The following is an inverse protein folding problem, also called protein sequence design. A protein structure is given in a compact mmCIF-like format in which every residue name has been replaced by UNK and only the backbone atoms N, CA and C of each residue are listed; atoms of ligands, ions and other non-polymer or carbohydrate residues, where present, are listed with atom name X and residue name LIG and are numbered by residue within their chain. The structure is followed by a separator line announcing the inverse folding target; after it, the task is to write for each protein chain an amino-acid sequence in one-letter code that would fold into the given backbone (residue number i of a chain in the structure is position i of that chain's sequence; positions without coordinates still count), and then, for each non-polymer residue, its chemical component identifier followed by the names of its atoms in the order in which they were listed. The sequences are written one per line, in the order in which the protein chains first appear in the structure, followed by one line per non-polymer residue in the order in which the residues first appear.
data_IF_217742587818
#
_entry.id   IF_217742587818
#
_cell.length_a   1.000
_cell.length_b   1.000
_cell.length_c   1.000
_cell.angle_alpha   90.00
_cell.angle_beta   90.00
_cell.angle_gamma   90.00
#
_symmetry.space_group_name_H-M   'P 1'
#
loop_
_entity.id
_entity.type
_entity.pdbx_description
1 polymer ?
#
# COMPACT_ATOMS: atom_id res chain seq x y z
N UNK A 1 -7.13 11.39 -32.47
CA UNK A 1 -7.36 10.57 -31.39
C UNK A 1 -6.86 11.16 -29.99
N UNK A 2 -7.01 12.52 -29.21
CA UNK A 2 -6.01 13.02 -28.69
C UNK A 2 -5.58 12.34 -27.11
N UNK A 3 -4.87 11.86 -26.84
CA UNK A 3 -4.20 10.95 -25.94
C UNK A 3 -4.59 11.83 -24.95
N UNK A 4 -5.71 11.37 -23.78
CA UNK A 4 -6.07 11.95 -22.90
C UNK A 4 -4.86 11.51 -21.93
N UNK A 5 -4.15 12.26 -21.68
CA UNK A 5 -3.07 12.25 -19.84
C UNK A 5 -3.97 12.70 -19.24
N UNK A 6 -4.04 11.21 -18.42
CA UNK A 6 -4.42 11.15 -17.16
C UNK A 6 -3.39 11.30 -16.46
N UNK A 7 -3.33 13.26 -15.70
CA UNK A 7 -2.70 12.99 -14.82
C UNK A 7 -2.48 12.40 -13.59
N UNK A 8 -2.41 11.63 -13.02
CA UNK A 8 -2.01 10.95 -11.89
C UNK A 8 -2.23 11.92 -10.03
N UNK A 9 -3.33 12.25 -10.13
CA UNK A 9 -3.45 13.06 -8.72
C UNK A 9 -4.04 12.12 -8.01
N UNK A 10 -3.95 12.38 -6.89
CA UNK A 10 -4.44 11.48 -5.64
C UNK A 10 -6.25 12.03 -5.73
N UNK A 11 -6.93 11.36 -5.55
CA UNK A 11 -8.52 11.38 -5.97
C UNK A 11 -9.13 11.25 -4.50
N UNK A 12 -8.19 10.99 -3.75
CA UNK A 12 -8.74 11.02 -1.86
C UNK A 12 -7.23 10.92 -1.24
N UNK A 13 -7.53 11.34 0.15
CA UNK A 13 -6.61 11.03 1.36
C UNK A 13 -7.09 10.46 2.91
N UNK A 14 -6.54 10.15 3.45
CA UNK A 14 -6.86 9.79 4.63
C UNK A 14 -5.76 9.79 5.57
N UNK A 15 -5.87 9.84 6.64
CA UNK A 15 -4.70 10.39 7.83
C UNK A 15 -4.11 8.99 8.49
N UNK A 16 -4.48 7.88 8.32
CA UNK A 16 -3.62 6.54 8.23
C UNK A 16 -4.70 5.42 7.74
N UNK A 17 -3.59 4.47 6.65
CA UNK A 17 -3.79 3.38 6.13
C UNK A 17 -4.65 2.64 6.66
N UNK A 18 -4.43 2.61 8.19
CA UNK A 18 -5.38 1.25 8.94
C UNK A 18 -6.50 1.72 9.14
N UNK A 19 -6.81 2.72 9.05
CA UNK A 19 -8.35 3.27 8.98
C UNK A 19 -9.17 2.65 8.03
N UNK A 20 -8.52 2.77 6.55
CA UNK A 20 -8.80 2.42 5.49
C UNK A 20 -9.90 1.15 5.22
N UNK A 21 -11.22 1.02 4.71
CA UNK A 21 -12.09 -0.03 4.33
C UNK A 21 -11.78 -0.59 3.13
N UNK A 22 -10.77 -1.71 3.58
CA UNK A 22 -10.42 -2.00 2.20
C UNK A 22 -11.12 -3.74 1.37
N UNK A 23 -12.47 -3.83 2.62
CA UNK A 23 -13.09 -4.73 2.08
C UNK A 23 -14.24 -4.23 1.07
N UNK A 24 -14.28 -3.14 1.65
CA UNK A 24 -15.21 -2.23 0.24
C UNK A 24 -14.75 -1.99 -0.70
N UNK A 25 -13.12 -1.58 -0.47
CA UNK A 25 -12.13 -1.54 -2.00
C UNK A 25 -12.58 -2.68 -2.72
N UNK A 26 -12.36 -3.88 -2.50
CA UNK A 26 -11.96 -5.08 -2.71
C UNK A 26 -13.50 -5.11 -3.33
N UNK A 27 -14.80 -4.91 -2.67
CA UNK A 27 -16.30 -4.97 -3.33
C UNK A 27 -16.62 -4.27 -4.38
N UNK A 28 -16.00 -3.09 -4.55
CA UNK A 28 -15.74 -1.98 -5.64
C UNK A 28 -15.12 -2.66 -6.88
N UNK A 29 -14.61 -3.91 -6.70
CA UNK A 29 -13.37 -4.23 -8.02
C UNK A 29 -11.68 -4.00 -8.04
N UNK A 30 -11.48 -3.70 -6.66
CA UNK A 30 -10.05 -3.40 -6.82
C UNK A 30 -9.34 -4.79 -6.11
N UNK A 31 -8.45 -5.63 -7.38
CA UNK A 31 -7.38 -6.36 -6.61
C UNK A 31 -5.90 -6.51 -6.39
N UNK A 32 -5.48 -5.11 -6.44
CA UNK A 32 -3.72 -4.98 -6.61
C UNK A 32 -4.15 -4.06 -5.47
N UNK A 33 -2.85 -3.94 -4.45
CA UNK A 33 -2.81 -2.89 -3.26
C UNK A 33 -1.23 -2.70 -3.83
N UNK A 34 -0.85 -1.06 -4.29
CA UNK A 34 0.37 -0.63 -4.05
C UNK A 34 1.22 -0.05 -3.08
N UNK A 35 1.91 -0.26 -1.90
CA UNK A 35 2.23 0.44 -0.41
C UNK A 35 3.71 1.02 -0.99
N UNK A 36 3.32 2.81 -0.45
CA UNK A 36 4.81 2.93 -0.18
C UNK A 36 5.57 2.46 0.90
N UNK A 37 6.14 2.65 1.37
CA UNK A 37 6.97 2.46 3.07
C UNK A 37 7.29 3.69 3.82
N UNK A 38 7.87 4.84 3.49
CA UNK A 38 8.08 5.59 4.91
C UNK A 38 7.14 6.80 4.99
N UNK A 39 6.88 7.29 5.78
CA UNK A 39 6.22 7.60 6.09
C UNK A 39 4.24 6.99 5.32
N UNK A 40 4.12 5.64 4.80
CA UNK A 40 3.39 5.11 5.09
C UNK A 40 2.47 3.88 5.56
N UNK A 41 3.50 3.15 5.45
CA UNK A 41 3.52 1.96 6.41
C UNK A 41 4.23 2.21 7.61
N UNK A 42 5.17 2.99 7.49
CA UNK A 42 5.97 3.04 9.11
C UNK A 42 6.79 4.63 8.66
N UNK A 43 7.26 5.60 9.90
CA UNK A 43 7.58 6.18 10.14
C UNK A 43 9.28 6.18 9.38
N UNK A 44 9.40 6.99 8.61
CA UNK A 44 10.90 7.23 7.85
C UNK A 44 11.98 6.12 9.38
N UNK A 45 12.64 5.53 8.13
CA UNK A 45 13.87 4.40 8.93
C UNK A 45 13.31 3.86 9.63
N UNK A 46 12.04 3.31 10.64
CA UNK A 46 11.77 2.72 11.34
C UNK A 46 11.29 0.80 10.49
N UNK A 47 11.80 0.01 11.56
CA UNK A 47 11.55 -1.48 11.34
C UNK A 47 9.97 -1.35 10.80
N UNK A 48 9.67 -2.48 10.37
CA UNK A 48 8.02 -2.97 10.47
C UNK A 48 7.34 -3.43 11.49
N UNK A 49 6.50 -2.81 11.79
CA UNK A 49 5.63 -3.32 12.93
C UNK A 49 4.66 -4.15 12.74
N UNK A 50 4.55 -4.76 13.93
CA UNK A 50 3.49 -5.88 14.02
C UNK A 50 1.98 -5.03 13.51
N UNK A 51 1.29 -4.46 13.40
CA UNK A 51 0.51 -3.78 12.38
C UNK A 51 0.51 -3.94 11.22
N UNK A 52 1.75 -3.59 10.22
CA UNK A 52 2.27 -3.73 9.08
C UNK A 52 2.23 -4.94 8.81
N UNK A 53 2.43 -6.14 9.33
CA UNK A 53 2.47 -7.42 8.97
C UNK A 53 1.09 -8.04 8.92
N UNK A 54 0.34 -7.21 10.02
CA UNK A 54 -1.06 -7.83 10.15
C UNK A 54 -1.76 -7.17 9.45
N UNK A 55 -1.41 -6.16 8.87
CA UNK A 55 -2.50 -5.71 7.38
C UNK A 55 -1.84 -6.15 6.13
N UNK A 56 -0.63 -6.72 5.73
CA UNK A 56 0.03 -7.60 4.56
C UNK A 56 -0.97 -9.09 4.27
N UNK A 57 -1.01 -10.02 5.92
CA UNK A 57 -1.64 -10.75 6.03
C UNK A 57 -3.35 -10.64 6.38
N UNK A 58 -3.87 -9.62 6.50
CA UNK A 58 -5.22 -9.04 5.83
C UNK A 58 -5.37 -9.38 5.11
N UNK A 59 -4.48 -8.73 4.13
CA UNK A 59 -4.83 -8.03 2.35
C UNK A 59 -4.65 -9.33 1.64
N UNK A 60 -3.80 -10.26 2.04
CA UNK A 60 -3.40 -11.92 1.44
C UNK A 60 -5.03 -12.55 1.89
N UNK A 61 -5.38 -12.74 2.86
CA UNK A 61 -6.33 -13.54 3.20
C UNK A 61 -7.91 -12.98 2.60
N UNK A 62 -7.75 -11.82 2.50
CA UNK A 62 -9.13 -11.09 1.56
C UNK A 62 -8.72 -11.09 0.04
N UNK A 63 -7.97 -12.17 -0.77
CA UNK A 63 -7.42 -11.94 -2.08
C UNK A 63 -6.69 -11.02 -2.36
N UNK A 64 -5.86 -9.95 -1.85
CA UNK A 64 -5.23 -9.24 -2.83
C UNK A 64 -4.23 -9.24 -3.18
N UNK A 65 -3.51 -9.04 -4.25
CA UNK A 65 -2.30 -8.71 -4.59
C UNK A 65 -1.66 -7.55 -4.20
N UNK A 66 -0.55 -7.66 -3.85
CA UNK A 66 0.03 -6.63 -2.69
C UNK A 66 1.53 -6.53 -3.34
N UNK A 67 1.74 -5.21 -3.89
CA UNK A 67 3.40 -4.79 -3.70
C UNK A 67 3.51 -3.44 -3.25
N UNK A 68 5.57 -3.85 -2.74
CA UNK A 68 5.89 -2.38 -1.88
C UNK A 68 6.70 -1.90 -3.51
N UNK A 69 6.29 -0.61 -3.20
CA UNK A 69 7.09 0.34 -3.99
C UNK A 69 7.40 2.08 -3.70
N UNK A 70 8.69 1.46 -3.33
CA UNK A 70 9.56 2.76 -2.77
C UNK A 70 10.69 2.65 -3.98
N UNK A 71 10.98 4.17 -3.79
CA UNK A 71 12.23 4.91 -3.51
C UNK A 71 13.55 5.06 -2.73
N UNK A 72 13.42 3.80 -1.90
CA UNK A 72 14.82 3.62 -0.67
C UNK A 72 15.32 2.20 -1.77
N UNK A 73 16.37 2.25 -1.32
CA UNK A 73 17.42 1.01 -1.39
C UNK A 73 16.81 -0.41 -1.08
N UNK A 74 17.25 -1.47 -2.12
CA UNK A 74 17.07 -2.68 -2.10
C UNK A 74 16.64 -3.64 -0.40
N UNK A 75 18.24 -3.21 0.56
CA UNK A 75 17.99 -3.75 1.90
C UNK A 75 17.16 -3.18 3.08
N UNK A 76 16.61 -1.99 2.54
CA UNK A 76 15.10 -1.03 3.46
C UNK A 76 14.21 -1.98 2.69
N UNK A 77 13.88 -2.26 1.60
CA UNK A 77 13.14 -2.75 0.43
C UNK A 77 12.60 -4.11 1.33
N UNK A 78 13.64 -5.07 0.76
CA UNK A 78 13.68 -6.40 1.67
C UNK A 78 13.14 -7.08 3.09
N UNK A 79 13.03 -6.02 3.99
CA UNK A 79 12.61 -6.05 5.18
C UNK A 79 10.67 -6.06 5.18
N UNK A 80 10.37 -5.21 3.99
CA UNK A 80 8.87 -5.59 4.11
C UNK A 80 8.18 -6.08 3.22
N UNK A 81 9.51 -7.31 2.19
CA UNK A 81 9.15 -8.21 1.35
C UNK A 81 9.03 -9.60 2.05
N UNK A 82 8.25 -10.12 2.85
CA UNK A 82 7.34 -11.32 3.33
C UNK A 82 6.47 -11.96 3.21
#
# INVERSE_FOLDING_TARGET
MKNKTFALFPCFSISSIYSLDFEKLYQKGYRALLFDIDNTLVLHDEPAREETVALFQRMKAAGFKTAVLSNNGVERVGVFQD
#
